data_IF_323199451420
#
_entry.id   IF_323199451420
#
_cell.length_a   1.000
_cell.length_b   1.000
_cell.length_c   1.000
_cell.angle_alpha   90.00
_cell.angle_beta   90.00
_cell.angle_gamma   90.00
#
_symmetry.space_group_name_H-M   'P 1'
#
loop_
_entity.id
_entity.type
_entity.pdbx_description
1 polymer ?
#
# COMPACT_ATOMS: atom_id res chain seq x y z
N UNK A 1 -5.95 -14.56 24.73
CA UNK A 1 -4.65 -14.08 24.71
C UNK A 1 -3.54 -15.51 23.91
N UNK A 2 -2.98 -15.08 23.13
CA UNK A 2 -2.12 -16.34 22.67
C UNK A 2 -1.12 -16.70 23.40
N UNK A 3 -0.65 -17.95 23.47
CA UNK A 3 0.31 -18.48 24.28
C UNK A 3 2.14 -17.91 24.09
N UNK A 4 3.08 -17.62 24.82
CA UNK A 4 3.94 -17.13 24.05
C UNK A 4 4.53 -17.81 22.50
N UNK A 5 4.44 -19.81 22.58
CA UNK A 5 4.70 -20.47 21.74
C UNK A 5 4.36 -19.95 20.55
N UNK A 6 3.09 -19.10 20.16
CA UNK A 6 2.34 -18.85 19.33
C UNK A 6 1.94 -17.54 18.68
N UNK A 7 2.53 -16.53 19.43
CA UNK A 7 2.39 -15.14 19.83
C UNK A 7 2.54 -14.38 18.04
N UNK A 8 3.75 -15.19 17.13
CA UNK A 8 4.04 -14.31 15.63
C UNK A 8 3.57 -15.78 14.74
N UNK A 9 3.43 -15.07 13.47
CA UNK A 9 3.78 -16.08 12.34
C UNK A 9 4.70 -16.91 12.13
N UNK A 10 6.01 -16.86 12.73
CA UNK A 10 7.25 -17.29 12.13
C UNK A 10 6.93 -18.08 13.55
N UNK A 11 6.42 -18.32 14.55
CA UNK A 11 6.86 -19.12 15.71
C UNK A 11 5.55 -20.20 15.31
N UNK A 12 4.65 -20.31 14.72
CA UNK A 12 3.31 -20.97 14.60
C UNK A 12 3.77 -22.03 13.30
N UNK A 13 4.69 -21.35 12.07
CA UNK A 13 5.00 -21.68 11.11
C UNK A 13 5.62 -23.03 11.77
N UNK A 14 6.98 -22.59 12.58
CA UNK A 14 8.13 -23.30 13.15
C UNK A 14 7.45 -24.80 14.31
N UNK A 15 5.94 -24.36 14.66
CA UNK A 15 5.58 -25.35 15.76
C UNK A 15 4.59 -27.04 14.20
N UNK A 16 4.88 -26.31 13.07
CA UNK A 16 4.43 -27.86 11.96
C UNK A 16 2.93 -28.21 12.31
N UNK A 17 2.06 -27.36 13.07
CA UNK A 17 0.73 -27.64 13.09
C UNK A 17 -0.39 -28.10 11.85
N UNK A 18 -1.68 -28.48 12.14
CA UNK A 18 -2.41 -29.02 11.08
C UNK A 18 -2.67 -27.35 10.43
N UNK A 19 -2.92 -27.46 9.17
CA UNK A 19 -3.39 -26.04 8.07
C UNK A 19 -4.48 -25.38 9.09
N UNK A 20 -5.54 -26.20 9.70
CA UNK A 20 -7.02 -25.42 10.23
C UNK A 20 -6.42 -24.90 11.40
N UNK A 21 -5.35 -25.36 12.37
CA UNK A 21 -4.97 -24.71 13.77
C UNK A 21 -4.21 -23.19 13.14
N UNK A 22 -3.29 -23.65 12.24
CA UNK A 22 -2.32 -22.31 11.80
C UNK A 22 -3.02 -21.16 10.95
N UNK A 23 -4.33 -21.61 10.30
CA UNK A 23 -5.25 -20.33 9.87
C UNK A 23 -5.77 -20.03 11.04
N UNK A 24 -6.37 -20.46 11.90
CA UNK A 24 -6.66 -19.71 12.90
C UNK A 24 -5.67 -19.34 13.83
N UNK A 25 -4.89 -19.45 13.95
CA UNK A 25 -3.93 -19.26 14.66
C UNK A 25 -3.54 -17.72 14.45
N UNK A 26 -2.93 -17.68 12.38
CA UNK A 26 -3.27 -16.76 11.76
C UNK A 26 -4.03 -15.76 12.36
N UNK A 27 -5.16 -15.85 11.78
CA UNK A 27 -6.57 -14.75 12.18
C UNK A 27 -6.40 -14.31 13.37
N UNK A 28 -5.92 -15.31 14.43
CA UNK A 28 -6.00 -14.37 16.24
C UNK A 28 -4.82 -13.42 16.03
N UNK A 29 -3.46 -13.86 15.70
CA UNK A 29 -2.43 -12.44 15.11
C UNK A 29 -2.91 -11.75 14.42
N UNK A 30 -3.36 -11.86 13.42
CA UNK A 30 -3.37 -10.72 12.78
C UNK A 30 -5.01 -9.57 12.90
N UNK A 31 -6.08 -10.17 14.12
CA UNK A 31 -6.73 -9.38 15.09
C UNK A 31 -5.99 -8.56 15.15
N UNK A 32 -5.45 -6.95 14.78
CA UNK A 32 -4.69 -6.31 15.69
C UNK A 32 -5.60 -5.05 14.92
N UNK A 33 -6.00 -4.20 15.77
CA UNK A 33 -5.68 -2.89 15.29
C UNK A 33 -4.99 -1.79 15.13
N UNK A 34 -3.97 -1.87 16.20
CA UNK A 34 -3.16 -1.11 16.27
C UNK A 34 -1.80 -1.71 16.42
N UNK A 35 -0.74 -1.19 15.98
CA UNK A 35 0.62 -1.45 15.97
C UNK A 35 1.64 -0.67 17.27
N UNK A 36 2.39 -1.40 17.80
CA UNK A 36 3.43 -0.52 18.87
C UNK A 36 4.34 0.06 18.02
N UNK A 37 5.14 0.96 17.67
CA UNK A 37 6.01 1.15 17.49
C UNK A 37 7.07 0.96 18.13
N UNK A 38 7.99 0.50 17.25
CA UNK A 38 9.14 0.13 17.09
C UNK A 38 10.53 0.38 17.74
N UNK A 39 10.40 1.52 17.56
CA UNK A 39 11.56 2.35 18.32
C UNK A 39 10.47 3.03 19.68
N UNK A 40 9.58 3.21 19.81
CA UNK A 40 9.04 4.02 21.04
C UNK A 40 7.68 3.23 21.43
N UNK A 41 7.71 1.99 22.43
CA UNK A 41 6.46 1.11 22.99
C UNK A 41 5.22 1.73 23.12
N UNK A 42 5.59 3.21 23.14
CA UNK A 42 4.37 4.08 23.94
C UNK A 42 3.52 4.43 22.72
N UNK A 43 3.74 4.42 21.93
CA UNK A 43 3.13 5.08 20.02
C UNK A 43 2.71 3.77 19.46
N UNK A 44 1.46 4.39 19.50
CA UNK A 44 0.62 3.07 18.33
C UNK A 44 0.43 3.93 17.08
N UNK A 45 0.64 2.66 15.93
CA UNK A 45 0.60 3.19 14.38
C UNK A 45 -1.29 2.16 14.28
N UNK A 46 -1.95 3.06 13.77
CA UNK A 46 -3.44 2.40 12.90
C UNK A 46 -2.89 1.21 11.97
N UNK A 47 -3.59 0.06 11.74
CA UNK A 47 -3.53 -0.99 11.10
C UNK A 47 -4.11 -0.68 9.59
N UNK A 48 -3.51 -0.65 8.70
CA UNK A 48 -3.91 -0.10 7.36
C UNK A 48 -5.19 -0.69 6.79
N UNK A 49 -5.40 -2.17 7.46
CA UNK A 49 -6.63 -2.94 6.77
C UNK A 49 -7.71 -2.95 8.72
N UNK A 50 -7.43 -2.23 9.40
CA UNK A 50 -8.34 -2.31 10.99
C UNK A 50 -9.42 -2.27 10.97
N UNK A 51 -10.01 -2.10 9.70
CA UNK A 51 -11.71 -2.13 9.44
C UNK A 51 -11.66 -3.51 9.26
N UNK A 52 -11.53 -4.33 8.46
CA UNK A 52 -11.58 -5.89 8.02
C UNK A 52 -11.39 -6.62 9.66
N UNK A 53 -10.50 -6.22 10.60
CA UNK A 53 -10.45 -6.87 11.65
C UNK A 53 -11.79 -7.35 12.36
N UNK A 54 -11.89 -8.39 13.24
CA UNK A 54 -12.98 -9.19 13.72
C UNK A 54 -13.23 -8.03 14.82
N UNK A 55 -12.16 -7.60 15.78
CA UNK A 55 -12.19 -6.66 16.89
C UNK A 55 -12.77 -4.98 16.30
N UNK A 56 -12.75 -4.71 15.09
CA UNK A 56 -13.31 -3.67 14.76
C UNK A 56 -14.93 -3.34 14.23
N UNK A 57 -15.37 -5.12 13.67
CA UNK A 57 -16.66 -5.63 13.33
C UNK A 57 -17.35 -5.56 14.40
N UNK A 58 -17.03 -5.85 16.03
CA UNK A 58 -17.67 -5.91 16.49
C UNK A 58 -17.75 -5.08 17.84
N UNK A 59 -17.14 -3.32 17.27
CA UNK A 59 -17.28 -2.13 18.34
C UNK A 59 -18.75 -2.05 18.08
N UNK A 60 -19.75 -0.68 18.31
CA UNK A 60 -20.51 -0.09 18.20
C UNK A 60 -20.19 1.23 17.58
N UNK A 61 -21.46 1.96 16.50
CA UNK A 61 -21.09 2.71 15.63
C UNK A 61 -20.12 3.81 16.31
N UNK A 62 -20.27 4.69 17.58
CA UNK A 62 -19.47 5.99 18.11
C UNK A 62 -18.21 5.27 18.07
N UNK A 63 -17.72 3.70 18.27
CA UNK A 63 -16.39 3.68 18.38
C UNK A 63 -15.87 3.54 17.14
N UNK A 64 -16.59 2.82 16.02
CA UNK A 64 -15.86 2.75 14.70
C UNK A 64 -16.31 3.99 14.35
N UNK A 65 -17.04 5.16 14.26
CA UNK A 65 -16.86 6.47 13.68
C UNK A 65 -15.04 7.18 14.37
N UNK A 66 -14.73 6.91 15.76
CA UNK A 66 -13.82 7.25 15.81
C UNK A 66 -12.38 7.10 15.31
N UNK A 67 -12.77 5.61 15.76
CA UNK A 67 -11.36 4.80 14.77
C UNK A 67 -11.23 5.24 13.47
N UNK A 68 -12.59 5.24 12.57
CA UNK A 68 -12.77 6.05 11.23
C UNK A 68 -11.78 7.42 11.21
N UNK A 69 -12.56 8.33 12.01
CA UNK A 69 -11.60 9.69 11.68
C UNK A 69 -10.01 10.06 12.29
N UNK A 70 -9.85 8.85 13.01
CA UNK A 70 -8.02 8.31 13.21
C UNK A 70 -7.46 7.83 12.30
N UNK A 71 -8.46 6.78 11.47
CA UNK A 71 -7.61 6.13 10.40
C UNK A 71 -7.40 7.69 8.84
N UNK A 72 -8.49 7.57 9.02
CA UNK A 72 -8.26 9.17 8.02
C UNK A 72 -7.40 10.71 8.12
N UNK A 73 -7.16 10.93 9.31
CA UNK A 73 -6.50 11.56 10.00
C UNK A 73 -5.17 11.37 9.62
N UNK A 74 -4.85 9.77 9.90
CA UNK A 74 -3.17 9.18 10.06
C UNK A 74 -2.87 9.38 8.44
N UNK A 75 -3.60 8.41 7.83
CA UNK A 75 -2.93 8.19 6.56
C UNK A 75 -3.43 8.96 5.61
N UNK A 76 -4.47 9.83 5.74
CA UNK A 76 -4.71 10.79 4.51
C UNK A 76 -4.28 12.50 4.77
N UNK A 77 -4.00 12.69 6.22
CA UNK A 77 -3.64 13.88 6.76
C UNK A 77 -2.08 13.80 7.03
N UNK A 78 -2.09 13.64 8.10
CA UNK A 78 -0.59 13.61 8.76
C UNK A 78 0.63 13.31 7.85
N UNK A 79 0.24 11.38 7.57
CA UNK A 79 0.91 10.79 6.74
C UNK A 79 1.83 11.94 5.33
N UNK A 80 0.48 12.76 4.92
CA UNK A 80 0.49 13.18 3.08
C UNK A 80 1.78 14.47 3.84
N UNK A 81 1.49 14.60 4.51
CA UNK A 81 2.68 15.72 4.75
C UNK A 81 4.01 15.70 5.12
N UNK A 82 3.88 14.15 5.82
CA UNK A 82 5.18 13.77 6.04
C UNK A 82 6.18 13.04 4.89
N UNK A 83 5.41 12.23 4.10
CA UNK A 83 5.87 11.77 2.70
C UNK A 83 6.35 12.67 2.06
N UNK A 84 5.32 13.94 1.90
CA UNK A 84 5.76 15.01 0.90
C UNK A 84 6.97 15.56 1.17
N UNK A 85 7.28 16.04 2.97
CA UNK A 85 8.80 16.62 2.88
C UNK A 85 9.49 15.33 3.15
N UNK A 86 9.53 14.47 3.30
CA UNK A 86 10.72 13.64 3.09
C UNK A 86 10.70 13.16 1.41
N UNK A 87 9.95 13.62 0.91
CA UNK A 87 10.25 13.13 -0.65
C UNK A 87 11.15 14.13 -1.09
N UNK A 88 10.77 14.95 -1.03
CA UNK A 88 11.56 16.64 -1.23
C UNK A 88 12.99 16.39 -0.53
N UNK A 89 13.22 16.38 0.75
CA UNK A 89 14.84 15.80 1.32
C UNK A 89 15.17 14.98 0.92
N UNK A 90 14.96 13.71 0.73
CA UNK A 90 15.54 12.60 -0.02
C UNK A 90 15.44 12.21 -1.49
N UNK A 91 14.77 12.54 -2.20
CA UNK A 91 14.50 12.35 -3.65
C UNK A 91 15.35 13.28 -4.24
N UNK A 92 15.66 14.41 -3.88
CA UNK A 92 16.79 15.29 -4.58
C UNK A 92 18.17 14.39 -4.74
N UNK A 93 18.59 14.13 -3.76
CA UNK A 93 19.92 13.46 -3.39
C UNK A 93 20.21 11.86 -4.16
N UNK A 94 18.95 11.02 -4.52
CA UNK A 94 18.66 10.06 -5.11
C UNK A 94 19.28 10.49 -6.65
N UNK A 95 18.41 11.82 -7.35
CA UNK A 95 17.92 12.12 -8.44
C UNK A 95 19.64 12.88 -9.13
N UNK A 96 20.06 13.14 -8.43
CA UNK A 96 21.15 14.40 -8.53
C UNK A 96 22.60 13.71 -8.26
N UNK A 97 22.63 12.17 -7.81
CA UNK A 97 23.76 11.05 -7.89
C UNK A 97 24.03 10.96 -9.16
N UNK A 98 23.31 11.05 -10.09
CA UNK A 98 23.00 10.16 -11.75
C UNK A 98 22.81 11.31 -13.25
N UNK A 99 23.35 11.12 -13.92
CA UNK A 99 22.74 11.87 -15.04
C UNK A 99 21.52 10.92 -15.74
N UNK A 100 21.08 10.15 -15.55
CA UNK A 100 19.68 8.89 -15.61
C UNK A 100 18.51 10.09 -15.36
N UNK A 101 17.52 9.41 -16.55
CA UNK A 101 16.50 9.74 -15.91
C UNK A 101 15.76 9.11 -14.53
N UNK A 102 15.19 9.35 -13.58
CA UNK A 102 14.49 8.61 -12.85
C UNK A 102 13.26 8.18 -12.98
N UNK A 103 13.35 7.16 -12.92
CA UNK A 103 11.28 6.65 -12.92
C UNK A 103 10.61 6.18 -11.71
N UNK A 104 9.99 6.67 -11.33
CA UNK A 104 9.28 5.88 -9.63
C UNK A 104 8.31 5.19 -10.09
N UNK A 105 8.03 3.86 -9.21
CA UNK A 105 6.96 3.27 -9.34
C UNK A 105 6.04 3.77 -8.75
N UNK A 106 4.62 4.15 -9.02
CA UNK A 106 3.42 4.99 -8.72
C UNK A 106 2.31 3.81 -8.40
N UNK A 107 2.13 2.87 -8.52
CA UNK A 107 1.22 1.71 -8.69
C UNK A 107 0.63 1.31 -7.16
N UNK A 108 -0.64 0.87 -6.76
CA UNK A 108 -1.44 0.41 -5.72
C UNK A 108 -1.84 1.83 -4.83
N UNK A 109 -1.77 1.43 -4.21
CA UNK A 109 -2.59 2.54 -3.01
C UNK A 109 -1.40 3.98 -2.75
N UNK A 110 -1.41 4.97 -3.76
CA UNK A 110 -0.42 5.75 -3.94
C UNK A 110 -1.63 7.42 -3.07
N UNK A 111 -0.70 7.64 -2.41
CA UNK A 111 -1.35 9.15 -2.23
C UNK A 111 -1.27 9.97 -2.94
N UNK A 112 -2.77 10.87 -2.63
CA UNK A 112 -3.06 12.13 -3.75
C UNK A 112 -1.62 13.16 -4.01
N UNK A 113 -0.77 13.01 -3.23
CA UNK A 113 0.33 14.37 -3.24
C UNK A 113 1.27 13.49 -3.97
N UNK A 114 1.49 12.44 -4.61
CA UNK A 114 3.15 12.17 -5.36
C UNK A 114 2.62 12.17 -6.84
N UNK A 115 1.71 12.48 -7.28
CA UNK A 115 1.81 12.95 -8.61
C UNK A 115 2.31 14.34 -8.55
N UNK A 116 1.78 15.14 -7.97
CA UNK A 116 2.49 16.96 -7.91
C UNK A 116 4.22 16.57 -7.50
N UNK A 117 4.64 15.72 -6.22
CA UNK A 117 5.79 15.51 -6.16
C UNK A 117 6.93 15.08 -7.07
N UNK A 118 6.41 13.97 -7.71
CA UNK A 118 7.24 13.02 -8.94
C UNK A 118 7.28 14.19 -10.00
N UNK A 119 6.25 15.44 -10.47
CA UNK A 119 6.05 16.36 -11.38
C UNK A 119 7.51 17.39 -11.01
N UNK A 120 7.51 17.67 -9.66
CA UNK A 120 7.97 18.95 -9.44
C UNK A 120 9.54 18.64 -9.05
N UNK A 121 10.01 17.10 -9.03
CA UNK A 121 10.91 16.20 -8.82
C UNK A 121 11.55 15.96 -10.15
N UNK A 122 10.70 16.35 -11.31
CA UNK A 122 10.77 15.93 -12.68
C UNK A 122 11.08 14.20 -12.92
N UNK A 123 10.55 13.48 -11.83
CA UNK A 123 10.77 11.98 -11.78
C UNK A 123 9.68 11.41 -12.58
N UNK A 124 9.93 10.35 -13.22
CA UNK A 124 8.71 9.79 -14.55
C UNK A 124 7.94 9.22 -13.63
N UNK A 125 6.70 9.07 -13.82
CA UNK A 125 5.50 8.00 -13.21
C UNK A 125 5.64 6.90 -14.18
N UNK A 126 5.46 5.56 -13.52
CA UNK A 126 5.00 4.29 -14.46
C UNK A 126 4.09 4.19 -14.55
N UNK A 127 3.27 4.48 -16.50
CA UNK A 127 1.66 4.34 -16.36
C UNK A 127 1.53 2.91 -17.06
N UNK A 128 0.69 2.06 -16.73
CA UNK A 128 0.75 0.89 -17.24
C UNK A 128 -0.77 0.50 -17.89
N UNK A 129 -0.53 0.38 -19.41
CA UNK A 129 -1.88 0.76 -20.37
C UNK A 129 -3.27 0.44 -19.40
N UNK A 130 -3.10 -1.14 -19.23
CA UNK A 130 -4.45 -1.51 -18.65
C UNK A 130 -4.34 -1.65 -17.08
N UNK A 131 -3.48 -1.08 -16.14
CA UNK A 131 -3.90 -1.01 -15.27
C UNK A 131 -4.36 1.10 -14.97
N UNK A 132 -4.96 1.88 -15.04
CA UNK A 132 -5.39 2.69 -14.92
C UNK A 132 -5.01 3.75 -13.64
N UNK A 133 -3.98 4.75 -13.26
CA UNK A 133 -4.52 4.70 -11.75
C UNK A 133 -5.81 5.31 -11.15
N UNK A 134 -6.46 5.80 -12.14
CA UNK A 134 -7.16 6.49 -11.54
C UNK A 134 -9.13 6.50 -12.51
N UNK A 135 -9.59 6.14 -11.86
CA UNK A 135 -11.20 5.48 -12.10
C UNK A 135 -11.53 6.07 -12.98
N UNK A 136 -11.27 7.42 -13.74
CA UNK A 136 -11.61 9.05 -14.02
C UNK A 136 -11.58 8.87 -15.49
N UNK A 137 -10.07 7.79 -16.18
CA UNK A 137 -9.95 7.29 -17.04
C UNK A 137 -10.60 5.75 -18.14
N UNK A 138 -11.42 6.38 -18.83
CA UNK A 138 -12.31 5.64 -19.96
C UNK A 138 -11.47 5.15 -20.85
N UNK A 139 -9.98 6.09 -21.30
CA UNK A 139 -8.81 5.86 -22.13
C UNK A 139 -7.68 6.01 -21.26
N UNK A 140 -6.91 5.11 -20.82
CA UNK A 140 -5.79 5.99 -20.34
C UNK A 140 -4.64 6.38 -21.28
N UNK A 141 -4.39 5.91 -22.99
CA UNK A 141 -3.43 7.05 -23.70
C UNK A 141 -4.15 7.77 -24.40
N UNK A 142 -4.97 8.53 -23.52
CA UNK A 142 -5.52 9.72 -24.17
C UNK A 142 -4.95 10.74 -22.96
N UNK A 143 -4.63 10.51 -22.07
CA UNK A 143 -4.42 11.47 -20.80
C UNK A 143 -3.19 10.98 -20.04
N UNK A 144 -1.82 10.72 -21.05
CA UNK A 144 -0.68 9.96 -20.59
C UNK A 144 0.14 11.30 -20.28
N UNK A 145 0.65 11.75 -18.87
CA UNK A 145 1.57 13.07 -18.71
C UNK A 145 2.58 12.91 -19.52
N UNK A 146 2.86 14.10 -20.19
CA UNK A 146 4.74 13.27 -20.66
C UNK A 146 5.29 13.21 -19.53
N UNK A 147 5.89 13.66 -18.16
CA UNK A 147 6.46 13.03 -17.59
C UNK A 147 6.22 11.81 -17.22
N UNK A 148 6.36 10.73 -17.78
CA UNK A 148 5.97 9.39 -17.61
C UNK A 148 6.49 8.29 -18.74
N UNK A 149 6.55 7.01 -18.33
CA UNK A 149 6.71 5.86 -19.04
C UNK A 149 5.53 5.10 -19.36
N UNK A 150 5.59 4.69 -20.21
CA UNK A 150 4.26 3.97 -20.86
C UNK A 150 4.82 2.48 -21.28
N UNK A 151 4.03 1.65 -20.47
CA UNK A 151 4.25 0.12 -20.81
C UNK A 151 2.64 -0.54 -21.06
N UNK A 152 2.48 -2.01 -21.77
CA UNK A 152 2.02 -2.44 -21.86
C UNK A 152 1.59 -3.52 -20.15
N UNK A 153 2.97 -4.00 -20.09
CA UNK A 153 2.76 -4.56 -18.67
C UNK A 153 3.72 -4.15 -17.72
N UNK A 154 3.98 -5.06 -16.50
CA UNK A 154 5.44 -4.87 -15.57
C UNK A 154 5.65 -6.24 -15.01
N UNK A 155 6.55 -6.76 -14.97
CA UNK A 155 6.98 -7.63 -14.17
C UNK A 155 6.17 -8.30 -13.24
N UNK A 156 5.53 -7.68 -12.99
CA UNK A 156 4.24 -7.99 -11.79
C UNK A 156 2.69 -8.41 -12.38
N UNK A 157 2.59 -8.38 -13.86
CA UNK A 157 1.25 -8.36 -14.63
C UNK A 157 1.48 -9.58 -15.54
N UNK A 158 0.87 -10.47 -16.50
CA UNK A 158 0.73 -11.08 -17.93
C UNK A 158 1.34 -10.20 -18.58
N UNK A 159 1.93 -10.82 -19.51
CA UNK A 159 2.75 -9.64 -20.60
C UNK A 159 1.06 -9.81 -21.67
N UNK A 160 0.96 -8.74 -22.49
CA UNK A 160 0.22 -8.51 -23.49
C UNK A 160 -0.46 -9.32 -24.30
N UNK A 161 0.25 -10.64 -24.39
CA UNK A 161 0.00 -11.17 -25.33
C UNK A 161 -1.03 -12.42 -24.15
N UNK A 162 -0.76 -12.56 -22.89
CA UNK A 162 -1.14 -14.09 -22.28
C UNK A 162 -2.51 -13.35 -21.37
N UNK A 163 -2.23 -11.43 -21.30
CA UNK A 163 -3.81 -11.04 -21.23
C UNK A 163 -4.55 -10.87 -21.67
N UNK A 164 -4.40 -10.91 -23.42
CA UNK A 164 -5.64 -10.91 -24.37
C UNK A 164 -6.28 -12.24 -24.69
N UNK A 165 -5.43 -13.49 -24.16
CA UNK A 165 -5.70 -14.70 -24.09
C UNK A 165 -6.94 -15.44 -22.86
N UNK A 166 -6.56 -14.44 -21.60
CA UNK A 166 -6.72 -14.71 -20.47
C UNK A 166 -8.49 -14.33 -20.80
N UNK A 167 -8.61 -13.24 -21.20
CA UNK A 167 -9.97 -12.33 -21.29
C UNK A 167 -10.53 -13.14 -22.59
N UNK A 168 -10.35 -13.63 -23.14
CA UNK A 168 -10.89 -14.50 -24.40
C UNK A 168 -12.27 -15.36 -24.79
N UNK A 169 -12.20 -15.64 -23.11
CA UNK A 169 -13.57 -16.67 -22.58
C UNK A 169 -14.56 -16.02 -22.09
N UNK A 170 -14.02 -14.48 -21.49
CA UNK A 170 -15.53 -13.25 -21.19
C UNK A 170 -16.26 -12.32 -22.38
#
# INVERSE_FOLDING_TARGET
VLKPEYETQKKVEAAHLDEWLTDGLFQLIENVIFLVDHENGHLYHPRINLQSTISYQEFGADYKAQLDRLYVDYFYGRNYDFWKNQAYEKLPIIKNSTAMLACGEDLGMVPENVPDVMYHLEILRLIIERMPNDDHFVNPLQYVPYLSVLTTSSHDTSNLRAWWEENREN
#
